data_IF_799305176349
#
_entry.id   IF_799305176349
#
_cell.length_a   1.000
_cell.length_b   1.000
_cell.length_c   1.000
_cell.angle_alpha   90.00
_cell.angle_beta   90.00
_cell.angle_gamma   90.00
#
_symmetry.space_group_name_H-M   'P 1'
#
loop_
_entity.id
_entity.type
_entity.pdbx_description
1 polymer ?
#
# COMPACT_ATOMS: atom_id res chain seq x y z
N UNK A 1 21.71 -2.25 2.66
CA UNK A 1 20.85 -1.88 3.27
C UNK A 1 19.52 -1.52 2.28
N UNK A 2 18.26 -2.24 2.47
CA UNK A 2 17.26 -2.66 1.56
C UNK A 2 16.24 -1.52 1.70
N UNK A 3 15.71 -0.90 1.12
CA UNK A 3 14.75 0.28 1.05
C UNK A 3 13.16 -0.17 0.21
N UNK A 4 12.07 -0.36 0.18
CA UNK A 4 11.46 -0.74 -0.89
C UNK A 4 10.29 -0.22 -0.35
N UNK A 5 9.44 0.67 -1.32
CA UNK A 5 7.91 1.03 -1.38
C UNK A 5 7.05 0.46 -2.60
N UNK A 6 6.22 0.10 -1.67
CA UNK A 6 5.48 -1.04 -2.71
C UNK A 6 3.69 0.10 -2.69
N UNK A 7 3.21 -0.32 -3.88
CA UNK A 7 1.93 0.54 -4.19
C UNK A 7 1.22 -0.47 -4.83
N UNK A 8 -0.24 -0.23 -4.90
CA UNK A 8 -1.54 -1.41 -5.35
C UNK A 8 -2.58 -0.97 -4.89
N UNK A 9 -3.45 -1.83 -5.62
CA UNK A 9 -4.36 -2.04 -5.63
C UNK A 9 -5.00 -2.60 -4.09
N UNK A 10 -5.70 -2.34 -2.92
CA UNK A 10 -6.41 -3.35 -2.43
C UNK A 10 -6.87 -4.72 -2.51
N UNK A 11 -5.88 -5.39 -2.00
CA UNK A 11 -6.55 -7.11 -2.30
C UNK A 11 -5.44 -7.04 -3.69
N UNK A 12 -3.87 -6.55 -3.51
CA UNK A 12 -3.11 -6.96 -4.41
C UNK A 12 -2.18 -7.84 -3.51
N UNK A 13 -1.92 -8.04 -2.45
CA UNK A 13 -0.70 -8.37 -1.75
C UNK A 13 0.17 -8.00 -0.72
N UNK A 14 -0.16 -6.39 -1.11
CA UNK A 14 1.16 -5.92 -0.52
C UNK A 14 1.96 -6.12 0.94
N UNK A 15 0.70 -6.09 1.79
CA UNK A 15 1.51 -6.35 3.39
C UNK A 15 1.73 -7.50 3.33
N UNK A 16 1.55 -8.96 2.21
CA UNK A 16 1.98 -9.45 2.21
C UNK A 16 3.23 -10.25 1.59
N UNK A 17 3.89 -9.19 0.88
CA UNK A 17 5.25 -8.82 0.26
C UNK A 17 5.71 -8.13 0.92
N UNK A 18 5.27 -6.93 1.55
CA UNK A 18 5.82 -5.98 2.45
C UNK A 18 6.61 -7.06 4.23
N UNK A 19 5.93 -8.03 4.45
CA UNK A 19 6.49 -8.78 5.17
C UNK A 19 7.22 -9.93 5.12
N UNK A 20 7.28 -10.40 4.03
CA UNK A 20 8.33 -11.80 3.24
C UNK A 20 9.62 -10.77 2.81
N UNK A 21 9.30 -9.63 2.63
CA UNK A 21 11.17 -8.45 2.22
C UNK A 21 11.58 -8.00 3.72
N UNK A 22 10.65 -8.17 4.61
CA UNK A 22 11.28 -7.46 6.19
C UNK A 22 11.74 -8.64 6.66
N UNK A 23 11.38 -9.60 6.52
CA UNK A 23 11.56 -11.17 7.41
C UNK A 23 12.58 -11.62 6.38
N UNK A 24 13.11 -11.17 5.47
CA UNK A 24 14.31 -11.77 4.33
C UNK A 24 15.17 -10.93 5.16
N UNK A 25 15.35 -9.35 5.31
CA UNK A 25 16.38 -8.54 5.39
C UNK A 25 16.36 -7.77 6.70
N UNK A 26 15.38 -8.16 7.75
CA UNK A 26 15.23 -7.64 9.17
C UNK A 26 14.63 -5.84 8.82
N UNK A 27 13.80 -5.71 7.79
CA UNK A 27 13.81 -4.15 7.95
C UNK A 27 11.90 -3.55 8.66
N UNK A 28 12.39 -2.65 8.68
CA UNK A 28 10.85 -2.15 9.35
C UNK A 28 10.30 -1.79 8.70
N UNK A 29 8.78 -2.59 8.93
CA UNK A 29 7.60 -2.51 7.98
C UNK A 29 6.74 -0.90 8.32
N UNK A 30 5.80 -0.49 7.64
CA UNK A 30 5.47 0.47 7.77
C UNK A 30 4.08 0.38 6.74
N UNK A 31 2.97 -0.11 7.67
CA UNK A 31 1.34 0.40 6.69
C UNK A 31 1.25 1.39 6.54
N UNK A 32 0.76 2.23 5.28
CA UNK A 32 0.36 3.82 5.23
C UNK A 32 -0.94 3.90 5.63
N UNK A 33 -1.78 2.39 5.35
CA UNK A 33 -2.97 3.05 6.30
C UNK A 33 -3.16 3.56 7.74
N UNK A 34 -2.03 3.13 8.70
CA UNK A 34 -1.94 3.74 9.74
C UNK A 34 -1.95 5.34 9.89
N UNK A 35 -0.82 5.61 9.28
CA UNK A 35 -0.52 6.94 8.64
C UNK A 35 -1.40 8.17 8.35
N UNK A 36 -2.09 7.66 6.83
CA UNK A 36 -3.33 8.23 6.22
C UNK A 36 -4.34 8.97 6.79
N UNK A 37 -5.06 8.29 8.29
CA UNK A 37 -5.56 9.14 8.84
C UNK A 37 -5.41 9.65 10.26
N UNK A 38 -6.15 10.90 10.39
CA UNK A 38 -5.70 11.31 11.99
C UNK A 38 -6.18 10.36 13.10
N UNK A 39 -5.26 10.03 14.00
CA UNK A 39 -5.35 9.64 15.06
C UNK A 39 -6.19 9.81 15.81
N UNK A 40 -6.75 8.77 16.18
CA UNK A 40 -8.15 8.60 16.94
C UNK A 40 -9.48 8.96 16.08
N UNK A 41 -9.11 8.98 14.61
CA UNK A 41 -10.26 9.84 13.94
C UNK A 41 -10.71 8.88 12.66
N UNK A 42 -11.30 7.92 12.66
CA UNK A 42 -11.37 6.86 11.65
C UNK A 42 -12.10 7.92 10.39
N UNK A 43 -11.47 7.65 9.18
CA UNK A 43 -12.14 8.62 8.06
C UNK A 43 -11.95 10.13 7.93
N UNK A 44 -11.28 10.74 8.88
CA UNK A 44 -10.57 11.72 8.73
C UNK A 44 -8.97 11.72 7.95
N UNK A 45 -9.04 12.29 6.27
CA UNK A 45 -7.08 12.52 6.30
C UNK A 45 -7.35 13.40 6.94
N UNK A 46 -5.38 13.12 7.13
CA UNK A 46 -4.68 13.74 7.39
C UNK A 46 -4.35 15.12 6.44
N UNK A 47 -4.20 16.05 6.70
CA UNK A 47 -3.18 16.96 5.53
C UNK A 47 -1.54 16.00 4.83
N UNK A 48 -1.87 15.52 3.56
CA UNK A 48 -0.58 15.01 2.86
C UNK A 48 0.43 15.96 3.63
N UNK A 49 0.99 16.58 3.70
CA UNK A 49 2.08 16.87 3.94
C UNK A 49 2.84 16.63 5.52
N UNK A 50 1.22 16.27 6.71
CA UNK A 50 1.44 15.87 7.56
C UNK A 50 2.27 14.31 7.88
N UNK A 51 1.18 13.63 6.92
CA UNK A 51 1.75 12.15 6.82
C UNK A 51 2.79 11.53 5.98
N UNK A 52 3.10 12.79 5.04
CA UNK A 52 4.23 12.78 4.53
C UNK A 52 5.59 13.20 5.03
N UNK A 53 5.73 13.85 5.86
CA UNK A 53 6.55 14.07 6.51
C UNK A 53 6.65 12.76 8.07
N UNK A 54 6.06 12.52 8.46
CA UNK A 54 5.33 10.77 9.59
C UNK A 54 6.02 9.47 8.33
N UNK A 55 5.77 9.13 7.46
CA UNK A 55 6.81 8.12 6.28
C UNK A 55 8.13 8.67 6.32
N UNK A 56 8.48 10.02 5.99
CA UNK A 56 9.92 10.60 5.86
C UNK A 56 10.50 10.24 7.36
N UNK A 57 9.89 10.48 8.27
CA UNK A 57 10.72 10.27 9.70
C UNK A 57 10.87 8.46 9.82
N UNK A 58 9.97 8.08 10.02
CA UNK A 58 10.17 6.82 9.71
C UNK A 58 11.19 6.44 8.98
N UNK A 59 11.48 6.62 7.68
CA UNK A 59 12.33 5.93 6.42
C UNK A 59 13.67 6.63 6.82
N UNK A 60 13.68 7.98 7.94
CA UNK A 60 15.16 8.27 8.39
C UNK A 60 15.30 7.54 9.40
N UNK A 61 14.46 7.05 10.40
CA UNK A 61 14.41 6.49 11.45
C UNK A 61 15.78 5.09 11.31
N UNK A 62 15.68 4.64 10.38
CA UNK A 62 15.61 3.18 9.82
C UNK A 62 16.40 3.29 8.95
N UNK A 63 18.14 1.81 8.61
CA UNK A 63 18.85 2.00 7.86
C UNK A 63 17.56 1.06 6.88
N UNK A 64 17.14 0.22 6.94
CA UNK A 64 16.16 -0.79 5.85
C UNK A 64 14.80 -0.96 6.31
N UNK A 65 13.93 -0.47 5.51
CA UNK A 65 12.67 -0.30 5.76
C UNK A 65 11.90 -0.74 4.76
N UNK A 66 10.33 -1.01 4.90
CA UNK A 66 9.53 -1.06 3.57
C UNK A 66 7.99 -0.30 3.97
N UNK A 67 7.87 0.22 3.21
CA UNK A 67 6.28 0.93 3.31
C UNK A 67 5.69 0.38 2.39
N UNK A 68 4.38 0.55 2.36
CA UNK A 68 3.66 -0.02 1.18
C UNK A 68 1.96 0.60 1.75
N UNK A 69 1.21 0.36 0.24
CA UNK A 69 0.00 1.23 0.61
C UNK A 69 -0.96 1.49 -0.65
N UNK A 70 -2.08 2.00 -0.80
CA UNK A 70 -2.15 2.87 -1.97
C UNK A 70 -2.14 4.30 -2.02
N UNK A 71 -1.75 4.96 -1.30
CA UNK A 71 -1.24 6.26 -1.34
C UNK A 71 -0.07 6.37 -1.86
N UNK A 72 -0.35 6.55 -2.86
CA UNK A 72 1.04 7.15 -4.48
C UNK A 72 1.70 8.08 -3.91
N UNK A 73 0.78 9.46 -3.28
CA UNK A 73 1.43 10.37 -2.84
C UNK A 73 2.28 10.24 -1.78
N UNK A 74 2.21 9.61 -1.05
CA UNK A 74 3.07 9.05 0.60
C UNK A 74 4.10 8.20 0.04
N UNK A 75 3.77 7.45 -0.86
CA UNK A 75 4.83 6.25 -1.51
C UNK A 75 6.16 7.40 -2.40
N UNK A 76 5.81 8.08 -2.96
CA UNK A 76 6.25 8.84 -3.71
C UNK A 76 7.48 10.05 -3.33
N UNK A 77 7.14 10.17 -1.96
CA UNK A 77 7.37 10.94 -1.11
C UNK A 77 8.90 10.58 -0.30
N UNK A 78 9.58 9.46 -0.75
CA UNK A 78 10.73 9.04 -0.25
C UNK A 78 11.20 8.38 -1.15
N UNK A 79 10.72 8.44 -2.64
CA UNK A 79 11.65 8.11 -3.74
C UNK A 79 12.42 9.21 -3.89
N UNK A 80 13.53 8.68 -3.85
CA UNK A 80 15.20 9.26 -3.85
C UNK A 80 16.36 8.98 -4.83
N UNK A 81 15.41 7.91 -5.46
CA UNK A 81 16.51 6.96 -7.03
C UNK A 81 17.30 6.01 -6.15
N UNK A 82 17.90 5.97 -4.53
CA UNK A 82 18.21 4.63 -4.38
C UNK A 82 16.80 3.51 -3.69
N UNK A 83 15.70 3.92 -3.49
CA UNK A 83 14.31 3.10 -3.11
C UNK A 83 14.17 1.99 -4.23
N UNK A 84 14.05 0.58 -3.63
CA UNK A 84 13.27 0.32 -5.03
C UNK A 84 11.99 0.41 -4.70
N UNK A 85 11.13 0.65 -5.94
CA UNK A 85 9.49 0.78 -5.85
C UNK A 85 8.89 -0.21 -6.57
N UNK A 86 8.11 -1.33 -5.84
CA UNK A 86 7.32 -2.10 -6.51
C UNK A 86 6.08 -1.59 -6.59
N UNK A 87 5.47 -2.30 -7.64
CA UNK A 87 4.19 -2.20 -8.54
C UNK A 87 3.68 -3.10 -8.55
N UNK A 88 2.78 -3.71 -7.43
CA UNK A 88 1.48 -4.76 -7.57
C UNK A 88 0.04 -4.24 -8.37
N UNK A 89 0.29 -5.04 -9.42
CA UNK A 89 -0.45 -3.85 -10.65
C UNK A 89 -1.37 -4.95 -10.95
N UNK A 90 -2.02 -5.91 -10.16
CA UNK A 90 -2.49 -7.17 -10.53
C UNK A 90 -4.34 -6.56 -11.23
N UNK A 91 -5.13 -8.11 -11.99
CA UNK A 91 -6.07 -8.19 -12.39
C UNK A 91 -6.80 -7.60 -11.26
N UNK A 92 -8.34 -6.50 -11.58
CA UNK A 92 -9.32 -6.68 -10.62
C UNK A 92 -9.94 -7.83 -10.48
N UNK A 93 -10.32 -8.54 -10.91
CA UNK A 93 -10.51 -10.52 -10.45
C UNK A 93 -9.62 -10.90 -9.30
N UNK A 94 -8.49 -10.49 -9.52
CA UNK A 94 -7.40 -11.63 -8.80
C UNK A 94 -7.53 -10.36 -7.21
N UNK A 95 -7.83 -9.25 -7.48
CA UNK A 95 -7.74 -8.26 -6.30
C UNK A 95 -9.03 -9.07 -5.29
N UNK A 96 -10.42 -8.78 -6.52
CA UNK A 96 -11.66 -9.19 -5.28
C UNK A 96 -11.60 -10.52 -5.02
N UNK A 97 -11.60 -11.34 -5.50
CA UNK A 97 -10.52 -12.17 -5.43
C UNK A 97 -10.11 -12.72 -3.61
N UNK A 98 -9.17 -12.38 -3.81
CA UNK A 98 -8.04 -11.89 -2.71
C UNK A 98 -9.02 -11.05 -1.63
N UNK A 99 -9.67 -10.08 -1.83
CA UNK A 99 -10.68 -9.46 -1.00
C UNK A 99 -11.72 -10.05 -0.42
N UNK A 100 -12.28 -11.22 -1.23
CA UNK A 100 -13.31 -11.96 -0.96
C UNK A 100 -12.66 -13.20 0.01
N UNK A 101 -11.26 -13.30 -0.16
CA UNK A 101 -10.63 -14.43 1.28
C UNK A 101 -10.06 -13.89 2.10
N UNK A 102 -10.23 -12.56 2.32
CA UNK A 102 -9.61 -12.32 3.54
C UNK A 102 -9.85 -12.76 5.18
N UNK A 103 -8.99 -13.67 5.74
CA UNK A 103 -9.25 -13.72 7.15
C UNK A 103 -9.30 -12.66 8.07
N UNK A 104 -9.77 -12.86 9.37
CA UNK A 104 -10.68 -11.58 10.00
C UNK A 104 -8.80 -10.61 10.36
N UNK A 105 -8.95 -9.47 10.61
CA UNK A 105 -7.78 -8.26 10.44
C UNK A 105 -8.43 -7.64 11.73
N UNK A 106 -7.98 -8.02 13.20
CA UNK A 106 -8.16 -7.64 14.06
C UNK A 106 -7.99 -6.60 14.36
N UNK A 107 -6.93 -5.86 13.90
CA UNK A 107 -6.07 -4.34 13.75
C UNK A 107 -6.86 -3.25 13.37
N UNK A 108 -7.70 -3.91 12.08
CA UNK A 108 -8.70 -3.36 11.58
C UNK A 108 -10.49 -2.93 11.93
N UNK A 109 -10.83 -4.51 12.56
CA UNK A 109 -12.12 -4.65 12.44
C UNK A 109 -12.03 -5.36 14.22
N UNK A 110 -13.43 -4.96 15.22
CA UNK A 110 -13.69 -5.86 16.69
C UNK A 110 -13.73 -7.34 15.98
N UNK A 111 -14.21 -7.55 14.70
CA UNK A 111 -15.41 -9.11 14.35
C UNK A 111 -15.04 -9.32 13.03
N UNK A 112 -15.15 -10.66 12.62
CA UNK A 112 -15.13 -11.18 11.48
C UNK A 112 -16.40 -10.28 10.70
N UNK A 113 -17.92 -10.31 11.54
CA UNK A 113 -18.74 -9.85 11.18
C UNK A 113 -19.11 -8.20 10.74
N UNK A 114 -18.00 -7.66 11.69
CA UNK A 114 -17.77 -6.61 11.25
C UNK A 114 -16.97 -6.12 9.84
N UNK A 115 -15.96 -6.84 9.98
CA UNK A 115 -15.61 -7.06 8.62
C UNK A 115 -15.98 -7.09 7.55
N UNK A 116 -16.79 -7.90 7.66
CA UNK A 116 -17.48 -8.37 6.19
C UNK A 116 -19.24 -7.58 6.25
N UNK A 117 -19.65 -7.16 7.27
CA UNK A 117 -20.50 -5.77 7.54
C UNK A 117 -19.50 -5.02 5.81
N UNK A 118 -18.46 -4.95 5.98
CA UNK A 118 -18.12 -3.60 5.14
C UNK A 118 -17.06 -4.34 3.59
N UNK A 119 -17.15 -5.25 3.47
CA UNK A 119 -16.79 -6.25 1.98
C UNK A 119 -17.29 -5.39 1.12
N UNK A 120 -18.91 -5.30 0.89
CA UNK A 120 -19.14 -4.81 -0.83
C UNK A 120 -18.55 -3.11 -0.67
N UNK A 121 -18.48 -1.95 0.51
CA UNK A 121 -17.78 -1.14 0.19
C UNK A 121 -16.64 -1.24 -0.22
N UNK A 122 -15.93 -2.62 0.47
CA UNK A 122 -14.39 -2.75 -0.26
C UNK A 122 -14.16 -2.90 -1.21
N UNK A 123 -14.98 -3.91 -2.20
CA UNK A 123 -15.00 -4.52 -3.03
C UNK A 123 -15.11 -2.99 -4.61
N UNK A 124 -16.43 -2.36 -3.96
CA UNK A 124 -16.65 -1.28 -4.49
C UNK A 124 -15.46 -0.55 -4.82
N UNK A 125 -15.04 -0.27 -3.55
CA UNK A 125 -13.74 0.31 -3.97
C UNK A 125 -12.64 -0.16 -4.72
N UNK A 126 -12.74 -1.12 -4.50
CA UNK A 126 -11.16 -2.00 -5.22
C UNK A 126 -11.45 -2.30 -6.98
N UNK A 127 -12.77 -2.06 -7.07
CA UNK A 127 -12.97 -2.12 -8.57
C UNK A 127 -12.78 -0.49 -8.81
N UNK A 128 -13.54 0.16 -8.70
CA UNK A 128 -12.86 1.50 -8.74
C UNK A 128 -11.41 2.12 -9.10
N UNK A 129 -10.80 0.84 -8.77
CA UNK A 129 -9.68 1.25 -8.97
C UNK A 129 -8.83 1.46 -10.25
N UNK A 130 -9.34 0.84 -11.07
CA UNK A 130 -9.11 0.43 -12.76
C UNK A 130 -9.62 1.59 -13.35
N UNK A 131 -10.72 2.67 -12.87
CA UNK A 131 -11.64 3.74 -13.90
C UNK A 131 -11.38 4.97 -12.78
N UNK A 132 -10.94 5.01 -11.75
CA UNK A 132 -11.09 6.35 -10.94
C UNK A 132 -9.84 6.91 -11.22
N UNK A 133 -9.93 8.02 -11.08
CA UNK A 133 -8.28 9.07 -11.09
C UNK A 133 -7.80 9.05 -9.64
N UNK A 134 -6.74 9.70 -9.59
CA UNK A 134 -5.97 10.62 -8.25
C UNK A 134 -4.89 9.51 -7.75
N UNK A 135 -4.04 9.90 -6.89
CA UNK A 135 -3.10 8.86 -5.99
C UNK A 135 -3.13 7.34 -5.78
N UNK A 136 -4.32 7.10 -5.58
CA UNK A 136 -5.09 6.10 -4.73
C UNK A 136 -5.47 4.87 -6.38
N UNK A 137 -5.33 5.20 -7.26
CA UNK A 137 -5.84 4.61 -8.79
C UNK A 137 -4.40 3.81 -9.86
N UNK A 138 -4.96 2.87 -10.72
CA UNK A 138 -4.29 2.48 -11.25
C UNK A 138 -3.44 3.28 -12.30
N UNK A 139 -4.13 4.34 -12.86
CA UNK A 139 -3.37 5.39 -13.41
C UNK A 139 -2.35 6.14 -12.99
N UNK A 140 -2.47 6.78 -11.47
CA UNK A 140 -2.05 6.98 -10.38
C UNK A 140 -0.74 6.67 -10.17
N UNK A 141 -0.84 5.53 -9.83
CA UNK A 141 0.67 4.45 -9.51
C UNK A 141 1.36 4.13 -10.84
N UNK A 142 0.13 4.29 -12.16
CA UNK A 142 1.45 4.35 -13.32
C UNK A 142 2.38 5.54 -13.52
N UNK A 143 1.57 6.41 -13.36
CA UNK A 143 2.64 7.90 -13.13
C UNK A 143 3.47 8.06 -12.47
N UNK A 144 3.33 7.49 -11.18
CA UNK A 144 4.33 7.51 -10.44
C UNK A 144 5.63 6.44 -10.87
N UNK A 145 5.06 5.30 -10.97
CA UNK A 145 5.76 4.42 -11.85
C UNK A 145 7.15 5.06 -12.66
N UNK A 146 6.30 5.31 -13.54
CA UNK A 146 6.79 6.07 -15.16
C UNK A 146 7.76 6.99 -15.11
N UNK A 147 7.83 7.58 -13.96
CA UNK A 147 8.37 8.99 -13.56
C UNK A 147 9.89 8.68 -13.03
N UNK A 148 9.43 7.66 -12.06
CA UNK A 148 10.57 7.40 -11.42
C UNK A 148 11.75 6.60 -11.56
N UNK A 149 12.49 7.56 -12.08
CA UNK A 149 14.17 6.66 -12.26
C UNK A 149 14.99 5.64 -11.26
N UNK A 150 14.73 5.29 -10.53
CA UNK A 150 15.70 4.37 -9.76
C UNK A 150 15.02 2.91 -9.98
N UNK A 151 15.60 2.18 -8.99
CA UNK A 151 14.72 0.31 -9.14
C UNK A 151 13.48 0.15 -9.10
N UNK A 152 13.19 -0.41 -10.01
CA UNK A 152 11.59 -0.78 -10.20
C UNK A 152 11.60 -1.38 -11.06
N UNK A 153 10.11 -2.16 -10.35
CA UNK A 153 9.41 -3.32 -11.08
C UNK A 153 8.10 -3.48 -10.63
N UNK A 154 7.14 -3.94 -11.48
CA UNK A 154 6.11 -4.41 -11.81
C UNK A 154 5.42 -5.72 -11.88
N UNK A 155 4.56 -6.59 -10.98
CA UNK A 155 4.19 -7.39 -10.70
C UNK A 155 3.03 -7.38 -11.31
N UNK A 156 2.23 -8.32 -12.43
CA UNK A 156 0.78 -8.74 -13.01
C UNK A 156 0.24 -9.66 -12.41
N UNK A 157 0.97 -10.49 -12.10
CA UNK A 157 0.92 -12.05 -11.83
C UNK A 157 0.74 -12.35 -10.47
N UNK A 158 0.18 -12.77 -9.46
CA UNK A 158 -0.55 -13.32 -8.25
C UNK A 158 0.48 -14.26 -7.74
N UNK A 159 1.20 -15.28 -8.90
CA UNK A 159 1.77 -16.35 -8.60
C UNK A 159 3.27 -16.06 -8.07
N UNK A 160 3.56 -15.00 -7.62
CA UNK A 160 4.67 -14.18 -6.70
C UNK A 160 4.12 -13.57 -5.42
N UNK A 161 2.75 -13.42 -4.44
CA UNK A 161 2.58 -13.33 -3.66
C UNK A 161 1.79 -14.36 -3.10
#
# INVERSE_FOLDING_TARGET
MRRVAIIGNAGSGKSTLARQIAAECGAAVLDLDTIAWEPGKPAAPRASDAAARDVRAFCAANASWVIEGCYGDLAEAVLDGTVELVFLNLSEVDCVRQCRGRAWEPHKWQSKEAQDAHLDCLLDWVRAYYTRDGVMSQRGHHAIFDRYAGPKREITRSELV
#
